data_IF_790727032160
#
_entry.id   IF_790727032160
#
_cell.length_a   1.000
_cell.length_b   1.000
_cell.length_c   1.000
_cell.angle_alpha   90.00
_cell.angle_beta   90.00
_cell.angle_gamma   90.00
#
_symmetry.space_group_name_H-M   'P 1'
#
loop_
_entity.id
_entity.type
_entity.pdbx_description
1 polymer ?
#
# COMPACT_ATOMS: atom_id res chain seq x y z
N UNK A 1 -0.12 -23.36 5.36
CA UNK A 1 -1.06 -22.89 5.57
C UNK A 1 -2.78 -23.60 5.17
N UNK A 2 -2.72 -23.17 3.79
CA UNK A 2 -3.97 -24.16 3.06
C UNK A 2 -4.11 -25.55 4.03
N UNK A 3 -3.12 -26.14 4.11
CA UNK A 3 -3.02 -27.79 4.57
C UNK A 3 -3.86 -27.88 6.16
N UNK A 4 -3.07 -26.72 6.60
CA UNK A 4 -3.57 -26.47 8.23
C UNK A 4 -5.42 -26.84 8.48
N UNK A 5 -5.47 -25.72 6.99
CA UNK A 5 -7.03 -25.42 7.18
C UNK A 5 -7.87 -26.70 6.70
N UNK A 6 -7.12 -27.43 5.78
CA UNK A 6 -7.51 -28.82 5.69
C UNK A 6 -7.52 -29.69 6.88
N UNK A 7 -7.01 -29.99 7.38
CA UNK A 7 -6.72 -30.65 8.69
C UNK A 7 -7.55 -29.92 10.34
N UNK A 8 -8.18 -29.05 9.66
CA UNK A 8 -8.81 -27.86 11.11
C UNK A 8 -10.58 -27.97 10.65
N UNK A 9 -10.97 -26.75 9.93
CA UNK A 9 -12.19 -26.79 10.00
C UNK A 9 -12.97 -26.74 9.29
N UNK A 10 -12.36 -26.72 7.78
CA UNK A 10 -12.55 -27.21 6.63
C UNK A 10 -12.41 -28.91 6.00
N UNK A 11 -11.33 -29.08 7.05
CA UNK A 11 -11.73 -30.94 6.82
C UNK A 11 -12.98 -31.17 7.88
N UNK A 12 -13.44 -30.76 8.57
CA UNK A 12 -14.00 -31.00 9.48
C UNK A 12 -15.85 -30.90 8.65
N UNK A 13 -15.75 -29.37 8.08
CA UNK A 13 -17.03 -29.41 6.91
C UNK A 13 -16.89 -30.60 5.84
N UNK A 14 -15.85 -31.28 5.56
CA UNK A 14 -15.96 -32.15 4.72
C UNK A 14 -16.57 -33.20 4.76
N UNK A 15 -15.89 -33.91 6.19
CA UNK A 15 -16.04 -35.22 6.72
C UNK A 15 -17.88 -35.39 7.80
N UNK A 16 -18.40 -34.07 8.24
CA UNK A 16 -19.71 -33.77 8.79
C UNK A 16 -20.47 -34.23 7.65
N UNK A 17 -21.42 -34.96 8.15
CA UNK A 17 -22.76 -35.29 7.63
C UNK A 17 -23.46 -35.08 7.04
N UNK A 18 -23.76 -34.18 7.26
CA UNK A 18 -24.46 -32.49 6.93
C UNK A 18 -23.98 -30.81 6.24
N UNK A 19 -22.77 -31.28 6.68
CA UNK A 19 -22.21 -29.91 6.60
C UNK A 19 -21.77 -29.95 4.94
N UNK A 20 -20.93 -31.00 4.50
CA UNK A 20 -20.59 -31.49 3.33
C UNK A 20 -21.72 -31.04 2.24
N UNK A 21 -22.81 -31.16 2.59
CA UNK A 21 -23.51 -30.88 1.00
C UNK A 21 -24.61 -29.73 1.05
N UNK A 22 -24.02 -29.03 2.45
CA UNK A 22 -24.46 -27.31 2.71
C UNK A 22 -23.54 -26.63 2.61
N UNK A 23 -22.49 -26.87 2.56
CA UNK A 23 -21.21 -25.95 2.17
C UNK A 23 -20.17 -26.19 1.66
N UNK A 24 -19.77 -25.56 0.38
CA UNK A 24 -18.76 -25.31 -0.60
C UNK A 24 -17.12 -24.84 -0.22
N UNK A 25 -15.97 -25.83 0.28
CA UNK A 25 -15.32 -24.46 0.90
C UNK A 25 -14.29 -24.47 -0.83
N UNK A 26 -13.34 -23.26 -0.83
CA UNK A 26 -12.48 -23.54 -2.27
C UNK A 26 -11.16 -22.41 -1.59
N UNK A 27 -10.64 -22.51 -1.86
CA UNK A 27 -9.56 -21.52 -2.03
C UNK A 27 -9.14 -20.73 -2.96
N UNK A 28 -8.82 -19.44 -3.39
CA UNK A 28 -8.94 -18.72 -4.36
C UNK A 28 -6.99 -18.36 -4.50
N UNK A 29 -6.36 -18.61 -5.65
CA UNK A 29 -4.97 -18.18 -5.63
C UNK A 29 -5.32 -17.50 -7.23
N UNK A 30 -4.10 -16.40 -7.42
CA UNK A 30 -4.04 -15.68 -8.01
C UNK A 30 -3.16 -16.59 -9.32
N UNK A 31 -3.60 -16.61 -10.50
CA UNK A 31 -3.05 -17.58 -11.53
C UNK A 31 -1.76 -17.55 -11.73
N UNK A 32 -0.87 -16.11 -11.74
CA UNK A 32 0.25 -16.01 -12.09
C UNK A 32 0.91 -15.54 -10.85
N UNK A 33 2.14 -16.01 -10.67
CA UNK A 33 3.39 -15.27 -9.78
C UNK A 33 3.79 -13.90 -10.26
N UNK A 34 4.28 -12.96 -9.15
CA UNK A 34 5.40 -12.01 -9.58
C UNK A 34 6.25 -11.96 -10.31
N UNK A 35 6.81 -11.93 -11.75
CA UNK A 35 7.65 -12.04 -12.24
C UNK A 35 8.62 -11.58 -12.22
N UNK A 36 8.78 -10.53 -11.23
CA UNK A 36 9.90 -9.62 -10.20
C UNK A 36 10.20 -9.70 -9.46
N UNK A 37 11.49 -10.06 -9.14
CA UNK A 37 12.47 -10.89 -7.66
C UNK A 37 12.30 -9.30 -6.65
N UNK A 38 11.58 -9.41 -5.20
CA UNK A 38 10.78 -9.07 -3.97
C UNK A 38 12.25 -7.65 -4.15
N UNK A 39 13.48 -7.56 -4.40
CA UNK A 39 14.64 -6.91 -4.32
C UNK A 39 14.56 -5.95 -5.24
N UNK A 40 14.21 -6.00 -6.45
CA UNK A 40 13.87 -5.41 -7.78
C UNK A 40 12.22 -4.44 -7.57
N UNK A 41 11.31 -5.14 -6.86
CA UNK A 41 10.40 -4.46 -6.95
C UNK A 41 10.29 -3.05 -6.15
N UNK A 42 9.55 -2.19 -6.58
CA UNK A 42 9.39 -0.59 -5.99
C UNK A 42 8.90 -0.73 -4.68
N UNK A 43 8.14 -1.62 -4.47
CA UNK A 43 7.43 -2.34 -3.08
C UNK A 43 6.85 -3.65 -2.72
N UNK A 44 7.14 -4.46 -1.64
CA UNK A 44 6.94 -5.96 -1.39
C UNK A 44 5.78 -6.27 -2.09
N UNK A 45 4.63 -5.43 -1.70
CA UNK A 45 3.22 -5.38 -2.06
C UNK A 45 2.46 -5.65 -3.40
N UNK A 46 3.50 -5.38 -4.18
CA UNK A 46 2.91 -4.61 -5.72
C UNK A 46 3.81 -5.69 -6.56
N UNK A 47 3.29 -5.80 -7.56
CA UNK A 47 4.75 -6.32 -8.88
C UNK A 47 5.20 -5.41 -9.29
N UNK A 48 5.46 -4.24 -8.98
CA UNK A 48 5.67 -2.83 -10.39
C UNK A 48 7.63 -3.06 -9.70
N UNK A 49 8.07 -3.04 -11.33
CA UNK A 49 9.45 -2.52 -11.33
C UNK A 49 9.73 -1.75 -10.82
N UNK A 50 11.26 -1.79 -9.96
CA UNK A 50 12.62 -0.53 -9.27
C UNK A 50 13.21 -0.01 -10.90
N UNK A 51 12.61 0.88 -11.74
CA UNK A 51 13.19 1.61 -12.28
C UNK A 51 13.76 2.63 -12.31
N UNK A 52 15.10 1.95 -11.54
CA UNK A 52 16.62 2.48 -11.24
C UNK A 52 17.53 2.22 -12.14
N UNK A 53 18.24 3.45 -12.84
CA UNK A 53 19.65 3.38 -13.62
C UNK A 53 20.94 3.14 -13.22
N UNK A 54 21.45 3.43 -13.87
CA UNK A 54 22.79 3.56 -13.50
C UNK A 54 22.93 4.98 -13.08
N UNK A 55 24.01 5.63 -11.71
CA UNK A 55 23.39 6.75 -11.51
C UNK A 55 25.38 7.65 -12.09
N UNK A 56 24.87 8.61 -12.46
CA UNK A 56 26.43 9.59 -12.79
C UNK A 56 27.33 9.43 -11.48
N UNK A 57 28.50 9.04 -11.06
CA UNK A 57 29.72 8.76 -10.23
C UNK A 57 29.57 9.90 -9.67
N UNK A 58 29.66 10.78 -8.72
CA UNK A 58 30.23 11.63 -7.98
C UNK A 58 29.87 13.11 -7.88
N UNK A 59 28.06 13.10 -8.33
CA UNK A 59 27.95 14.73 -7.90
C UNK A 59 26.66 15.00 -7.04
N UNK A 60 26.72 15.87 -6.22
CA UNK A 60 25.28 16.54 -5.62
C UNK A 60 24.38 16.50 -6.52
N UNK A 61 23.50 16.14 -6.60
CA UNK A 61 22.69 16.58 -8.30
C UNK A 61 21.81 17.22 -7.22
N UNK A 62 21.36 18.13 -7.97
CA UNK A 62 19.89 19.43 -7.90
C UNK A 62 19.03 18.55 -8.29
N UNK A 63 17.69 18.77 -7.86
CA UNK A 63 16.55 17.59 -7.95
C UNK A 63 15.68 18.86 -9.16
N UNK A 64 16.18 19.75 -9.32
CA UNK A 64 15.45 21.00 -10.43
C UNK A 64 16.94 21.59 -10.65
N UNK A 65 16.83 22.40 -12.35
CA UNK A 65 18.24 23.02 -12.68
C UNK A 65 17.62 24.17 -13.51
N UNK A 66 17.35 25.51 -13.36
CA UNK A 66 17.21 26.41 -14.31
C UNK A 66 15.50 26.49 -14.48
N UNK A 67 14.83 26.94 -13.91
CA UNK A 67 13.20 26.94 -13.53
C UNK A 67 13.00 28.30 -14.25
N UNK A 68 12.08 28.21 -15.53
CA UNK A 68 12.19 28.84 -17.02
C UNK A 68 11.28 29.83 -16.30
N UNK A 69 9.56 29.79 -15.63
CA UNK A 69 8.73 30.72 -15.51
C UNK A 69 8.26 30.32 -14.24
N UNK A 70 8.89 31.35 -12.71
CA UNK A 70 8.14 31.47 -11.86
C UNK A 70 7.04 32.58 -11.57
N UNK A 71 6.20 31.89 -11.07
CA UNK A 71 4.95 32.55 -10.94
C UNK A 71 4.69 33.09 -9.47
N UNK A 72 4.44 34.30 -8.63
CA UNK A 72 3.56 34.41 -7.37
C UNK A 72 2.72 33.49 -7.19
N UNK A 73 3.17 33.05 -6.02
CA UNK A 73 1.80 32.17 -4.90
C UNK A 73 1.60 33.05 -4.55
N UNK A 74 -0.11 32.85 -4.06
CA UNK A 74 -1.04 33.63 -2.81
C UNK A 74 -0.74 32.85 -1.38
N UNK A 75 -0.03 32.05 -1.62
CA UNK A 75 -0.13 30.80 -0.44
C UNK A 75 1.27 30.62 0.28
N UNK A 76 1.50 31.33 1.57
CA UNK A 76 2.61 31.20 2.79
C UNK A 76 3.03 29.78 2.80
N UNK A 77 2.54 28.98 2.49
CA UNK A 77 2.83 27.38 2.56
C UNK A 77 2.61 26.63 1.08
N UNK A 78 3.76 26.21 1.25
CA UNK A 78 3.94 25.23 -0.01
C UNK A 78 4.42 23.72 0.49
N UNK A 79 4.19 22.68 -0.22
CA UNK A 79 4.78 21.52 0.20
C UNK A 79 5.31 20.68 -1.47
N UNK A 80 5.78 20.15 -1.07
CA UNK A 80 6.48 18.84 -2.23
C UNK A 80 6.68 17.39 -1.04
N UNK A 81 5.58 16.08 -1.94
CA UNK A 81 5.80 14.79 -1.53
C UNK A 81 6.85 13.92 -2.40
N UNK A 82 7.43 13.20 -1.62
CA UNK A 82 8.69 12.79 -2.18
C UNK A 82 8.49 11.26 -1.52
N UNK A 83 9.22 10.37 -1.86
CA UNK A 83 9.61 8.93 -1.43
C UNK A 83 11.30 8.40 -1.99
N UNK A 84 11.78 8.06 -1.34
CA UNK A 84 13.26 7.60 -1.55
C UNK A 84 12.79 5.91 -1.96
N UNK A 85 13.68 5.52 -3.04
CA UNK A 85 13.96 4.36 -3.37
C UNK A 85 14.97 3.66 -3.19
N UNK A 86 15.73 4.79 -3.27
CA UNK A 86 17.24 3.97 -2.53
C UNK A 86 18.14 5.17 -1.77
N UNK A 87 19.28 4.27 -0.90
CA UNK A 87 19.40 5.94 0.08
C UNK A 87 20.03 6.90 -0.63
N UNK A 88 19.95 7.91 -0.25
CA UNK A 88 20.21 9.55 -0.52
C UNK A 88 20.70 9.93 0.99
N UNK A 89 21.64 10.80 0.82
CA UNK A 89 22.04 12.17 1.85
C UNK A 89 21.40 13.48 1.09
N UNK A 90 20.76 14.18 1.75
CA UNK A 90 20.08 15.49 1.63
C UNK A 90 21.10 16.65 1.90
N UNK A 91 22.11 17.24 1.25
CA UNK A 91 22.66 18.30 1.72
C UNK A 91 22.87 19.51 1.49
N UNK A 92 21.86 20.07 0.41
CA UNK A 92 21.29 21.43 0.52
C UNK A 92 19.72 21.07 0.14
N UNK A 93 19.43 22.75 1.14
CA UNK A 93 17.89 22.86 0.97
C UNK A 93 17.96 24.59 0.31
N UNK A 94 16.66 24.45 -0.70
CA UNK A 94 16.90 25.77 -1.41
C UNK A 94 15.51 26.29 -1.94
N UNK A 95 15.40 27.48 -2.58
CA UNK A 95 14.28 28.70 -2.50
C UNK A 95 14.28 29.20 -3.63
N UNK A 96 13.49 29.39 -4.57
CA UNK A 96 13.49 30.03 -5.64
C UNK A 96 13.52 31.65 -5.06
N UNK A 97 14.15 32.82 -6.15
CA UNK A 97 14.46 34.25 -5.98
C UNK A 97 12.98 34.76 -5.94
N UNK A 98 12.95 35.60 -4.95
CA UNK A 98 11.80 36.79 -4.55
C UNK A 98 11.40 37.45 -5.90
N UNK A 99 12.89 37.67 -6.91
CA UNK A 99 12.28 38.97 -8.22
C UNK A 99 12.98 38.59 -9.06
N UNK A 100 12.95 39.32 -10.28
CA UNK A 100 13.23 39.81 -11.63
C UNK A 100 14.85 39.44 -11.34
N UNK A 101 15.63 40.23 -10.64
CA UNK A 101 16.95 40.34 -10.20
C UNK A 101 17.96 39.28 -10.14
N UNK A 102 16.97 37.74 -9.58
CA UNK A 102 17.41 36.79 -9.13
C UNK A 102 18.01 37.31 -7.51
N UNK A 103 17.84 38.25 -7.00
CA UNK A 103 17.70 38.63 -5.59
C UNK A 103 16.55 38.17 -4.70
N UNK A 104 17.22 37.76 -3.32
CA UNK A 104 16.08 36.70 -2.80
C UNK A 104 15.78 38.30 -1.95
N UNK A 105 15.37 38.41 -1.40
CA UNK A 105 13.91 39.65 -0.21
C UNK A 105 12.37 39.11 0.57
N UNK A 106 13.32 38.42 1.71
CA UNK A 106 12.63 38.27 2.33
C UNK A 106 12.85 36.79 3.52
N UNK A 107 11.79 36.55 4.71
CA UNK A 107 12.45 35.13 5.28
C UNK A 107 11.82 34.50 4.66
N UNK A 108 12.75 33.16 4.26
CA UNK A 108 11.85 31.73 3.54
C UNK A 108 12.49 30.42 4.85
N UNK A 109 11.71 29.54 5.21
CA UNK A 109 12.16 28.59 5.93
C UNK A 109 11.78 27.32 5.26
N UNK A 110 12.60 26.52 4.90
CA UNK A 110 12.24 24.97 4.24
C UNK A 110 12.74 23.76 5.50
N UNK A 111 11.10 23.30 5.41
CA UNK A 111 11.75 22.16 6.43
C UNK A 111 11.48 20.45 6.08
N UNK A 112 12.69 19.76 6.23
CA UNK A 112 12.23 18.38 5.80
C UNK A 112 11.70 17.51 6.68
N UNK A 113 10.42 16.90 6.55
CA UNK A 113 10.09 16.05 7.64
C UNK A 113 9.50 14.46 7.13
N UNK A 114 10.01 13.64 7.68
CA UNK A 114 9.41 12.23 7.78
C UNK A 114 7.39 12.43 8.41
N UNK A 115 6.93 11.39 7.17
CA UNK A 115 5.94 11.69 7.17
C UNK A 115 5.41 11.13 8.76
N UNK A 116 5.86 10.33 9.02
CA UNK A 116 5.47 9.41 10.77
C UNK A 116 6.03 10.60 11.65
N UNK A 117 6.54 11.84 11.82
CA UNK A 117 7.48 12.70 12.54
C UNK A 117 6.82 14.12 12.75
N UNK A 118 6.22 14.32 13.54
CA UNK A 118 6.24 15.80 14.10
C UNK A 118 7.19 16.98 14.09
N UNK A 119 8.32 16.46 13.82
CA UNK A 119 9.42 17.04 13.88
C UNK A 119 10.25 17.26 12.63
N UNK A 120 10.97 18.27 12.18
CA UNK A 120 11.60 18.06 11.03
C UNK A 120 13.13 17.81 10.95
N UNK A 121 12.96 16.50 10.10
CA UNK A 121 14.43 15.74 10.28
C UNK A 121 15.50 17.14 9.79
N UNK A 122 15.25 17.75 8.99
CA UNK A 122 16.46 18.91 8.79
C UNK A 122 15.49 20.27 8.77
N UNK A 123 16.28 21.37 8.67
CA UNK A 123 15.94 22.92 8.67
C UNK A 123 17.21 23.63 8.22
N UNK A 124 16.43 24.59 6.88
CA UNK A 124 16.84 25.70 6.60
C UNK A 124 16.30 26.53 6.65
N UNK A 125 16.93 28.09 7.33
CA UNK A 125 16.33 29.27 6.94
C UNK A 125 17.39 30.01 6.21
N UNK A 126 16.89 30.63 5.13
CA UNK A 126 16.86 31.58 4.32
C UNK A 126 16.51 33.00 4.75
N UNK A 127 17.57 34.35 4.46
CA UNK A 127 16.88 35.43 4.66
C UNK A 127 17.92 36.24 3.71
N UNK A 128 16.68 37.62 3.69
CA UNK A 128 17.54 38.54 3.10
C UNK A 128 19.24 38.85 3.16
N UNK A 129 19.47 38.57 4.16
CA UNK A 129 21.04 38.60 4.67
C UNK A 129 21.63 37.57 4.55
N UNK A 130 21.29 36.73 4.81
CA UNK A 130 22.04 34.88 4.69
C UNK A 130 21.45 34.25 3.51
N UNK A 131 20.73 34.68 2.10
CA UNK A 131 20.45 33.62 1.26
C UNK A 131 20.65 32.37 0.89
N UNK A 132 22.27 32.02 1.20
CA UNK A 132 22.72 31.02 1.23
C UNK A 132 23.82 31.00 -0.60
N UNK A 133 23.74 29.99 -1.70
CA UNK A 133 24.69 29.97 -2.33
C UNK A 133 23.78 29.71 -3.20
N UNK A 134 24.14 30.59 -4.74
CA UNK A 134 22.86 30.92 -5.91
C UNK A 134 23.63 29.31 -6.97
N UNK A 135 23.00 28.57 -7.11
CA UNK A 135 23.36 27.68 -8.07
C UNK A 135 21.76 27.26 -8.91
N UNK A 136 22.47 27.59 -10.80
CA UNK A 136 20.96 26.81 -11.22
C UNK A 136 19.47 27.59 -11.79
N UNK A 137 19.76 28.77 -10.51
CA UNK A 137 18.07 29.52 -10.79
C UNK A 137 17.87 29.44 -9.23
N UNK A 138 18.26 28.75 -8.29
CA UNK A 138 17.96 28.25 -6.80
C UNK A 138 18.69 28.64 -6.13
N UNK A 139 18.29 29.51 -4.82
CA UNK A 139 19.29 29.85 -3.97
C UNK A 139 19.24 28.77 -2.80
N UNK A 140 20.24 27.95 -2.34
CA UNK A 140 20.60 26.89 -1.38
C UNK A 140 21.54 27.29 0.05
N UNK A 141 20.60 26.31 0.66
CA UNK A 141 21.86 26.65 1.91
C UNK A 141 21.95 25.37 2.50
N UNK A 142 23.18 25.16 3.09
CA UNK A 142 23.68 23.52 3.56
C UNK A 142 22.79 23.36 5.25
N UNK A 143 22.69 22.17 4.95
CA UNK A 143 22.26 21.72 6.00
C UNK A 143 23.30 20.14 6.42
N UNK A 144 22.68 20.18 7.59
CA UNK A 144 22.90 18.73 8.05
C UNK A 144 22.46 17.21 7.54
N UNK A 145 23.60 16.53 7.21
CA UNK A 145 23.27 15.74 6.27
C UNK A 145 22.77 14.63 7.13
N UNK A 146 21.55 14.11 6.66
CA UNK A 146 21.02 12.88 6.96
C UNK A 146 20.52 11.96 5.88
N UNK A 147 21.31 10.56 6.29
CA UNK A 147 21.31 9.67 5.31
C UNK A 147 19.03 9.32 5.58
N UNK A 148 18.77 9.36 4.33
CA UNK A 148 17.33 9.16 3.75
C UNK A 148 17.13 7.56 3.26
N UNK A 149 17.25 6.16 4.33
CA UNK A 149 16.87 5.15 4.05
C UNK A 149 15.63 4.60 2.78
N UNK A 150 16.19 3.80 1.98
CA UNK A 150 15.36 3.13 1.12
C UNK A 150 13.72 2.66 2.02
N UNK A 151 12.69 3.34 1.05
CA UNK A 151 11.19 3.55 2.05
C UNK A 151 10.81 4.59 2.56
N UNK A 152 11.68 5.77 2.62
CA UNK A 152 11.68 6.62 3.24
C UNK A 152 10.72 7.88 2.62
N UNK A 153 9.39 7.84 3.11
CA UNK A 153 8.55 8.50 2.66
C UNK A 153 8.40 10.26 3.56
N UNK A 154 8.60 11.30 3.02
CA UNK A 154 8.10 12.23 3.42
C UNK A 154 8.23 13.66 2.20
N UNK A 155 7.97 14.78 3.52
CA UNK A 155 7.90 16.13 2.37
C UNK A 155 8.89 17.04 2.40
N UNK A 156 8.87 17.82 1.52
CA UNK A 156 9.45 19.47 2.06
C UNK A 156 8.46 20.12 2.03
N UNK A 157 8.14 20.98 3.19
CA UNK A 157 7.66 22.43 3.35
C UNK A 157 8.16 23.53 3.02
N UNK A 158 8.14 24.65 2.70
CA UNK A 158 8.28 25.94 2.13
C UNK A 158 7.31 27.04 2.88
N UNK A 159 7.70 27.49 4.06
CA UNK A 159 7.01 28.63 4.81
C UNK A 159 7.62 29.90 4.76
N UNK A 160 6.90 31.13 4.71
CA UNK A 160 7.14 32.21 4.49
C UNK A 160 6.16 33.61 5.14
N UNK A 161 7.08 34.10 5.95
CA UNK A 161 5.47 35.67 6.99
C UNK A 161 5.67 36.47 6.40
N UNK A 162 6.67 36.59 5.13
CA UNK A 162 6.24 38.30 3.98
C UNK A 162 5.38 38.38 3.72
N UNK A 163 5.06 39.29 3.33
CA UNK A 163 3.40 39.56 2.49
C UNK A 163 3.33 39.16 0.97
N UNK A 164 5.08 39.41 0.24
CA UNK A 164 5.23 39.09 -1.36
C UNK A 164 5.06 37.78 -1.53
N UNK A 165 4.58 36.98 -0.73
CA UNK A 165 4.54 35.14 -1.07
C UNK A 165 5.47 34.67 -1.40
N UNK A 166 5.29 33.17 -1.59
CA UNK A 166 7.07 32.16 -1.94
C UNK A 166 6.56 32.96 -3.59
N UNK A 167 7.61 32.13 -4.45
CA UNK A 167 7.66 31.79 -5.41
C UNK A 167 7.36 30.79 -6.04
N UNK A 168 6.28 29.76 -6.94
CA UNK A 168 6.04 28.93 -7.56
C UNK A 168 6.55 28.51 -9.00
N UNK A 169 6.79 27.60 -9.17
CA UNK A 169 6.77 26.82 -10.67
C UNK A 169 5.80 26.17 -11.35
N UNK A 170 5.12 26.10 -12.18
CA UNK A 170 4.86 25.35 -12.94
C UNK A 170 5.14 23.64 -13.40
N UNK A 171 4.61 23.01 -12.83
CA UNK A 171 5.23 21.44 -12.80
C UNK A 171 4.95 20.65 -14.65
N UNK A 172 3.74 21.36 -15.05
CA UNK A 172 3.56 20.65 -16.45
C UNK A 172 4.06 20.08 -17.16
N UNK A 173 5.85 20.50 -17.32
CA UNK A 173 6.63 20.73 -18.35
C UNK A 173 7.95 20.22 -17.39
N UNK A 174 7.85 19.90 -16.45
CA UNK A 174 9.47 20.78 -15.51
C UNK A 174 10.05 19.12 -15.84
N UNK A 175 11.61 19.00 -15.44
CA UNK A 175 12.48 17.66 -15.92
C UNK A 175 12.77 17.68 -14.67
N UNK A 176 12.86 16.23 -13.53
CA UNK A 176 13.13 16.20 -12.19
C UNK A 176 14.30 15.57 -12.53
N UNK A 177 15.58 15.83 -11.77
CA UNK A 177 16.77 14.85 -12.01
C UNK A 177 16.28 14.07 -10.40
N UNK A 178 16.03 13.04 -10.81
CA UNK A 178 15.53 11.80 -9.56
C UNK A 178 16.91 11.07 -9.46
N UNK A 179 18.26 11.31 -10.01
CA UNK A 179 19.43 10.63 -9.91
C UNK A 179 19.55 8.80 -10.34
N UNK A 180 18.96 9.20 -11.72
CA UNK A 180 18.93 7.59 -11.97
C UNK A 180 17.28 6.99 -11.47
N UNK A 181 16.63 7.62 -11.13
CA UNK A 181 15.42 6.86 -10.17
C UNK A 181 15.26 6.64 -9.04
N UNK A 182 16.22 6.72 -8.27
CA UNK A 182 16.31 6.65 -6.74
C UNK A 182 15.46 7.32 -5.69
N UNK A 183 14.67 8.45 -6.53
CA UNK A 183 13.47 9.28 -5.90
C UNK A 183 12.43 9.41 -6.75
N UNK A 184 11.05 9.14 -6.21
CA UNK A 184 10.05 9.40 -6.70
C UNK A 184 9.05 10.74 -6.58
N UNK A 185 8.94 11.18 -6.65
CA UNK A 185 7.90 12.56 -6.40
C UNK A 185 7.02 12.17 -6.68
N UNK A 186 5.67 12.77 -5.77
CA UNK A 186 4.15 12.79 -5.93
C UNK A 186 4.19 13.15 -7.43
N UNK A 187 2.83 13.32 -7.57
CA UNK A 187 2.46 14.23 -9.01
C UNK A 187 2.01 15.10 -8.23
N UNK A 188 1.74 16.26 -8.98
CA UNK A 188 1.50 17.87 -8.27
C UNK A 188 0.23 17.93 -8.95
N UNK A 189 -1.01 17.81 -8.82
CA UNK A 189 -1.78 18.17 -9.31
C UNK A 189 -2.86 19.25 -8.75
N UNK A 190 -3.25 20.24 -9.93
CA UNK A 190 -4.01 21.35 -9.27
C UNK A 190 -4.72 20.99 -9.52
N UNK A 191 -5.88 21.17 -8.65
CA UNK A 191 -7.53 20.89 -8.35
C UNK A 191 -8.15 19.46 -7.81
N UNK A 192 -7.29 18.29 -7.65
CA UNK A 192 -7.75 17.49 -6.71
C UNK A 192 -7.23 18.22 -5.18
N UNK A 193 -8.33 17.90 -4.93
CA UNK A 193 -8.52 18.32 -3.19
C UNK A 193 -8.02 16.67 -3.13
N UNK A 194 -6.73 16.20 -2.45
CA UNK A 194 -6.21 15.08 -2.03
C UNK A 194 -6.93 15.95 -0.37
N UNK A 195 -7.19 15.34 0.70
CA UNK A 195 -7.09 16.22 2.14
C UNK A 195 -5.65 15.17 2.78
N UNK A 196 -5.00 15.46 1.91
CA UNK A 196 -3.58 15.54 1.90
C UNK A 196 -3.23 16.76 2.84
N UNK A 197 -3.59 16.69 3.85
CA UNK A 197 -3.41 17.42 5.17
C UNK A 197 -3.32 19.00 4.98
N UNK A 198 -3.73 19.81 5.88
CA UNK A 198 -3.59 21.00 6.02
C UNK A 198 -2.61 21.79 6.19
N UNK A 199 -1.50 21.14 5.81
CA UNK A 199 -0.21 21.47 5.77
C UNK A 199 0.57 23.01 5.40
N UNK A 200 -0.15 23.04 3.45
CA UNK A 200 -0.04 23.46 2.83
C UNK A 200 -0.67 23.97 1.32
N UNK A 201 -0.54 24.36 0.16
CA UNK A 201 -0.40 23.73 -1.30
C UNK A 201 0.57 23.16 -1.81
N UNK A 202 -0.11 22.20 -2.86
CA UNK A 202 1.05 21.37 -3.73
C UNK A 202 1.53 22.11 -4.20
N UNK A 203 2.98 22.06 -4.09
CA UNK A 203 3.52 22.53 -5.30
C UNK A 203 4.96 22.46 -4.89
N UNK A 204 5.65 23.39 -5.93
CA UNK A 204 7.41 23.53 -5.47
C UNK A 204 7.51 25.23 -5.48
N UNK A 205 7.92 25.25 -4.33
CA UNK A 205 8.94 26.94 -3.70
C UNK A 205 10.78 26.72 -4.46
N UNK A 206 11.21 25.99 -4.33
CA UNK A 206 12.44 25.36 -4.67
C UNK A 206 12.93 24.39 -5.10
N UNK A 207 13.68 23.65 -4.40
CA UNK A 207 14.46 22.36 -4.55
C UNK A 207 15.54 22.16 -3.76
N UNK A 208 15.67 20.94 -3.73
CA UNK A 208 17.14 20.44 -2.42
C UNK A 208 18.18 19.25 -3.21
N UNK A 209 19.15 19.61 -3.04
CA UNK A 209 20.44 18.63 -3.43
C UNK A 209 20.52 17.67 -2.69
N UNK A 210 21.11 16.49 -3.04
CA UNK A 210 20.92 15.33 -2.56
C UNK A 210 21.87 14.51 -3.73
N UNK A 211 22.99 13.77 -2.32
CA UNK A 211 23.86 12.27 -3.47
C UNK A 211 23.30 10.91 -2.76
N UNK A 212 24.00 10.00 -3.46
CA UNK A 212 23.37 8.72 -3.09
C UNK A 212 24.91 8.37 -1.95
N UNK A 213 23.89 7.78 -1.00
CA UNK A 213 24.77 7.09 0.06
C UNK A 213 26.09 5.67 -0.47
N UNK A 214 25.35 5.39 -0.91
CA UNK A 214 26.45 4.21 -1.74
C UNK A 214 26.47 3.68 -2.89
N UNK A 215 26.51 4.56 -4.18
CA UNK A 215 26.64 4.52 -5.22
C UNK A 215 27.79 2.53 -5.75
N UNK A 216 28.18 2.24 -5.10
CA UNK A 216 28.98 0.84 -5.23
C UNK A 216 28.19 -0.18 -4.98
N UNK A 217 27.30 -0.24 -4.13
CA UNK A 217 26.38 -1.28 -3.52
C UNK A 217 24.85 -0.66 -4.58
N UNK A 218 24.82 -0.05 -5.15
CA UNK A 218 23.98 -0.01 -5.85
C UNK A 218 24.23 0.23 -7.65
N UNK A 219 25.44 0.06 -7.95
CA UNK A 219 26.07 -0.60 -8.72
C UNK A 219 26.22 -2.15 -9.05
N UNK A 220 26.19 -2.59 -7.51
CA UNK A 220 26.75 -3.97 -7.70
C UNK A 220 25.04 -4.08 -7.53
N UNK A 221 24.17 -4.19 -6.85
CA UNK A 221 22.80 -4.59 -7.35
C UNK A 221 22.66 -4.36 -8.87
N UNK A 222 22.46 -3.36 -9.69
CA UNK A 222 22.27 -3.19 -10.72
C UNK A 222 22.81 -3.95 -11.85
N UNK A 223 23.62 -4.59 -11.85
CA UNK A 223 24.45 -5.94 -12.45
C UNK A 223 24.23 -7.31 -12.11
N UNK A 224 23.47 -7.56 -10.50
CA UNK A 224 23.16 -8.75 -10.21
C UNK A 224 21.51 -9.06 -11.34
N UNK A 225 20.80 -8.05 -11.41
CA UNK A 225 19.21 -7.64 -11.72
C UNK A 225 18.82 -8.83 -12.90
N UNK A 226 20.09 -9.16 -13.60
CA UNK A 226 19.66 -10.32 -14.87
C UNK A 226 19.46 -12.00 -13.75
N UNK A 227 20.66 -11.87 -12.90
CA UNK A 227 20.73 -13.31 -12.31
C UNK A 227 19.57 -13.52 -11.32
N UNK A 228 18.84 -12.48 -10.65
CA UNK A 228 17.94 -12.33 -9.74
C UNK A 228 16.79 -12.58 -10.68
N UNK A 229 16.46 -12.05 -11.76
CA UNK A 229 15.53 -12.05 -12.60
C UNK A 229 15.26 -14.09 -13.26
N UNK A 230 16.65 -14.61 -13.42
CA UNK A 230 16.16 -16.02 -14.00
C UNK A 230 16.38 -16.32 -12.79
N UNK A 231 16.64 -16.48 -11.90
CA UNK A 231 16.46 -17.13 -10.43
C UNK A 231 14.77 -16.98 -9.89
N UNK A 232 14.38 -16.31 -9.91
CA UNK A 232 12.91 -15.92 -9.77
C UNK A 232 12.14 -16.54 -10.83
N UNK A 233 12.10 -16.39 -12.38
CA UNK A 233 11.62 -17.26 -13.08
C UNK A 233 11.87 -18.44 -13.29
N UNK A 234 12.57 -19.38 -12.46
CA UNK A 234 13.11 -20.60 -12.11
C UNK A 234 11.80 -21.43 -11.09
N UNK A 235 12.17 -20.33 -9.80
CA UNK A 235 11.64 -20.72 -9.25
C UNK A 235 9.94 -20.62 -9.15
N UNK A 236 9.61 -19.42 -9.91
CA UNK A 236 8.42 -19.09 -10.36
C UNK A 236 7.50 -20.78 -11.15
N UNK A 237 8.31 -20.99 -12.29
CA UNK A 237 8.30 -22.68 -12.55
C UNK A 237 7.72 -23.56 -11.32
N UNK A 238 8.73 -23.59 -10.57
CA UNK A 238 8.51 -24.72 -9.47
C UNK A 238 7.39 -24.47 -8.81
N UNK A 239 6.97 -23.17 -8.18
CA UNK A 239 6.48 -23.07 -7.50
C UNK A 239 4.73 -22.90 -8.51
N UNK A 240 4.80 -22.73 -9.62
CA UNK A 240 3.62 -22.66 -10.20
C UNK A 240 3.19 -24.67 -10.65
N UNK A 241 4.17 -25.51 -10.68
CA UNK A 241 4.31 -26.82 -10.62
C UNK A 241 3.37 -27.63 -9.47
N UNK A 242 4.20 -26.93 -8.00
CA UNK A 242 3.59 -27.40 -7.07
C UNK A 242 1.96 -27.27 -7.33
N UNK A 243 1.83 -26.00 -7.54
CA UNK A 243 0.59 -25.56 -7.44
C UNK A 243 -1.01 -26.05 -7.97
N UNK A 244 -0.11 -26.67 -9.43
CA UNK A 244 -0.64 -27.56 -10.01
C UNK A 244 -0.93 -28.83 -9.38
N UNK A 245 0.02 -29.23 -8.84
CA UNK A 245 -0.03 -31.02 -8.21
C UNK A 245 -1.20 -30.65 -7.00
N UNK A 246 -0.76 -29.57 -6.60
CA UNK A 246 -1.76 -29.53 -5.37
C UNK A 246 -3.29 -29.25 -5.66
N UNK A 247 -3.53 -28.40 -6.79
CA UNK A 247 -5.16 -28.13 -7.55
C UNK A 247 -5.38 -29.65 -7.90
N UNK A 248 -4.82 -30.83 -8.64
CA UNK A 248 -4.82 -31.97 -9.23
C UNK A 248 -5.34 -33.18 -8.33
N UNK A 249 -4.73 -32.71 -6.44
CA UNK A 249 -4.57 -33.32 -5.62
C UNK A 249 -6.40 -33.60 -4.97
N UNK A 250 -6.30 -31.83 -4.71
CA UNK A 250 -7.74 -31.47 -3.87
C UNK A 250 -8.45 -31.18 -4.31
N UNK A 251 -8.16 -30.81 -5.57
CA UNK A 251 -9.91 -30.02 -6.33
C UNK A 251 -10.26 -28.78 -5.81
N UNK A 252 -9.31 -28.37 -4.75
CA UNK A 252 -10.94 -27.42 -3.64
C UNK A 252 -9.86 -25.80 -4.21
N UNK A 253 -9.01 -25.87 -5.19
CA UNK A 253 -8.41 -24.64 -5.82
C UNK A 253 -9.23 -23.84 -6.72
N UNK A 254 -9.11 -22.45 -7.14
CA UNK A 254 -9.89 -21.75 -8.15
C UNK A 254 -8.25 -21.02 -8.42
N UNK A 255 -8.10 -20.84 -9.75
CA UNK A 255 -7.24 -19.88 -10.03
C UNK A 255 -7.81 -18.47 -10.96
N UNK A 256 -7.87 -17.51 -10.40
CA UNK A 256 -7.96 -16.69 -11.32
C UNK A 256 -7.48 -15.51 -12.11
N UNK A 257 -7.99 -15.22 -13.10
CA UNK A 257 -6.51 -14.47 -13.72
C UNK A 257 -6.11 -13.47 -13.31
N UNK A 258 -5.24 -13.40 -12.24
CA UNK A 258 -4.59 -11.55 -11.89
C UNK A 258 -3.02 -12.85 -11.32
N UNK A 259 -2.02 -11.46 -11.16
CA UNK A 259 -0.79 -11.69 -10.48
C UNK A 259 -1.02 -11.77 -9.11
N UNK A 260 -1.17 -12.75 -7.95
CA UNK A 260 -1.35 -12.78 -6.52
C UNK A 260 0.02 -11.77 -6.23
N UNK A 261 -0.54 -10.72 -5.95
CA UNK A 261 -0.01 -9.96 -4.74
C UNK A 261 -0.91 -9.33 -3.71
N UNK A 262 -0.28 -8.53 -2.77
CA UNK A 262 -1.16 -8.05 -2.15
C UNK A 262 -2.18 -6.93 -2.58
N UNK A 263 -1.19 -6.22 -3.31
CA UNK A 263 -2.13 -5.11 -4.15
C UNK A 263 -2.95 -5.44 -5.22
N UNK A 264 -2.87 -6.59 -5.74
CA UNK A 264 -4.50 -7.75 -6.76
C UNK A 264 -5.57 -8.38 -5.78
N UNK A 265 -5.48 -8.18 -4.10
CA UNK A 265 -6.36 -9.08 -3.78
C UNK A 265 -7.68 -8.49 -3.71
N UNK A 266 -8.04 -7.36 -4.12
CA UNK A 266 -9.63 -7.04 -4.66
C UNK A 266 -9.87 -7.40 -6.30
N UNK A 267 -9.05 -7.04 -6.99
CA UNK A 267 -8.85 -8.29 -8.52
C UNK A 267 -9.41 -9.80 -8.30
N UNK A 268 -8.94 -10.37 -7.30
CA UNK A 268 -8.75 -11.50 -7.26
C UNK A 268 -10.28 -11.88 -6.37
N UNK A 269 -10.83 -10.84 -5.29
CA UNK A 269 -11.94 -11.49 -5.04
C UNK A 269 -12.96 -10.79 -6.02
N UNK A 270 -12.66 -10.16 -6.97
CA UNK A 270 -13.72 -9.48 -8.26
C UNK A 270 -13.84 -10.68 -9.37
N UNK A 271 -12.65 -11.17 -9.46
CA UNK A 271 -13.17 -12.28 -10.39
C UNK A 271 -13.46 -13.95 -9.93
N UNK A 272 -12.79 -13.90 -8.81
CA UNK A 272 -13.74 -14.81 -7.84
C UNK A 272 -15.03 -15.06 -7.91
N UNK A 273 -16.04 -13.53 -7.07
CA UNK A 273 -17.14 -13.30 -8.02
C UNK A 273 -18.21 -14.09 -8.91
N UNK A 274 -17.14 -13.52 -10.16
CA UNK A 274 -17.55 -13.84 -11.45
C UNK A 274 -17.42 -15.60 -12.11
N UNK A 275 -16.47 -15.76 -10.91
CA UNK A 275 -15.86 -17.19 -11.16
C UNK A 275 -17.84 -17.90 -10.24
N UNK A 276 -17.58 -17.69 -9.19
CA UNK A 276 -18.43 -18.21 -8.17
C UNK A 276 -20.04 -18.17 -8.55
N UNK A 277 -20.45 -16.98 -9.30
CA UNK A 277 -22.18 -16.66 -10.02
C UNK A 277 -21.88 -17.71 -11.49
N UNK A 278 -20.68 -18.10 -11.57
CA UNK A 278 -21.41 -18.99 -12.75
C UNK A 278 -21.39 -20.56 -12.66
N UNK A 279 -20.62 -20.54 -11.83
CA UNK A 279 -20.22 -22.06 -11.68
C UNK A 279 -20.63 -22.54 -10.25
N UNK A 280 -21.04 -21.42 -9.61
CA UNK A 280 -21.46 -22.41 -8.05
C UNK A 280 -22.75 -21.75 -7.65
N UNK A 281 -23.92 -22.58 -6.97
CA UNK A 281 -25.21 -22.54 -6.71
C UNK A 281 -24.83 -22.33 -5.22
N UNK A 282 -24.97 -20.82 -4.49
CA UNK A 282 -24.92 -20.72 -3.27
C UNK A 282 -26.34 -19.42 -2.86
N UNK A 283 -26.94 -19.41 -1.43
CA UNK A 283 -26.81 -18.26 -1.18
C UNK A 283 -26.56 -16.98 -0.47
N UNK A 284 -25.86 -17.40 -0.10
CA UNK A 284 -24.49 -16.88 0.72
C UNK A 284 -23.16 -17.02 0.60
N UNK A 285 -22.37 -16.40 0.36
CA UNK A 285 -20.84 -16.58 0.39
C UNK A 285 -20.12 -15.86 1.27
N UNK A 286 -19.43 -16.83 2.27
CA UNK A 286 -18.47 -16.30 3.26
C UNK A 286 -17.05 -16.00 2.48
N UNK A 287 -16.67 -15.21 2.77
CA UNK A 287 -14.94 -14.81 2.53
C UNK A 287 -14.46 -14.32 3.76
N UNK A 288 -13.16 -15.43 3.76
CA UNK A 288 -12.18 -15.65 5.34
C UNK A 288 -10.83 -15.20 4.24
N UNK A 289 -9.58 -14.94 5.12
CA UNK A 289 -8.41 -15.59 5.30
C UNK A 289 -8.18 -16.66 5.02
N UNK A 290 -6.86 -17.12 4.82
CA UNK A 290 -6.01 -18.59 4.94
C UNK A 290 -5.70 -18.59 6.24
N UNK A 291 -5.35 -17.23 7.38
CA UNK A 291 -5.27 -17.60 8.45
C UNK A 291 -6.12 -17.25 9.55
N UNK A 292 -7.30 -18.02 8.94
CA UNK A 292 -8.38 -17.67 10.21
C UNK A 292 -8.61 -18.85 10.84
N UNK A 293 -9.24 -19.20 11.93
CA UNK A 293 -9.92 -19.69 12.31
C UNK A 293 -11.67 -19.49 11.96
N UNK A 294 -12.50 -20.62 11.41
CA UNK A 294 -13.65 -20.64 11.56
C UNK A 294 -14.90 -21.04 12.61
N UNK A 295 -15.81 -20.97 12.63
CA UNK A 295 -16.74 -21.41 13.74
C UNK A 295 -17.89 -21.49 12.75
N UNK A 296 -18.34 -22.98 11.98
CA UNK A 296 -18.90 -23.31 11.06
C UNK A 296 -20.29 -23.32 11.52
N UNK A 297 -20.80 -23.76 12.54
CA UNK A 297 -21.56 -24.89 13.49
C UNK A 297 -21.99 -23.54 14.14
N UNK A 298 -21.63 -22.59 14.54
CA UNK A 298 -22.33 -21.08 15.01
C UNK A 298 -22.64 -20.61 13.84
N UNK A 299 -21.33 -20.20 13.18
CA UNK A 299 -22.35 -19.23 11.53
C UNK A 299 -23.62 -20.25 11.46
N UNK A 300 -23.78 -21.56 10.88
CA UNK A 300 -24.86 -22.04 11.05
C UNK A 300 -26.33 -21.64 11.22
N UNK A 301 -25.75 -22.24 12.92
CA UNK A 301 -27.01 -21.67 13.82
C UNK A 301 -27.68 -19.81 13.62
N UNK A 302 -26.58 -19.36 13.44
CA UNK A 302 -26.82 -18.05 13.22
C UNK A 302 -27.84 -17.31 11.99
N UNK A 303 -27.31 -18.00 11.07
CA UNK A 303 -28.05 -17.87 9.61
C UNK A 303 -29.17 -18.30 9.89
N UNK A 304 -29.91 -19.29 10.20
CA UNK A 304 -30.77 -19.69 10.60
C UNK A 304 -31.74 -18.64 11.56
N UNK A 305 -31.17 -18.70 12.76
CA UNK A 305 -31.69 -17.78 14.42
C UNK A 305 -32.37 -16.31 13.62
N UNK A 306 -30.88 -15.91 12.48
CA UNK A 306 -31.36 -14.13 12.10
C UNK A 306 -31.76 -14.20 10.78
N UNK A 307 -32.31 -15.17 10.05
CA UNK A 307 -32.55 -15.34 9.07
C UNK A 307 -32.21 -14.26 7.70
N UNK A 308 -30.36 -15.07 7.61
CA UNK A 308 -29.84 -14.43 7.50
C UNK A 308 -30.07 -14.36 5.49
N UNK A 309 -30.49 -15.73 5.19
CA UNK A 309 -30.47 -16.21 4.18
C UNK A 309 -31.79 -15.35 3.10
N UNK A 310 -31.41 -14.24 2.45
CA UNK A 310 -32.09 -12.95 2.10
C UNK A 310 -31.49 -12.30 1.23
N UNK A 311 -31.88 -11.16 0.29
CA UNK A 311 -31.15 -10.30 -0.90
C UNK A 311 -30.67 -9.31 -0.16
N UNK A 312 -29.67 -8.30 -0.52
CA UNK A 312 -29.26 -7.02 -0.24
C UNK A 312 -28.34 -6.90 1.24
N UNK A 313 -28.03 -8.72 1.38
CA UNK A 313 -27.27 -8.83 2.95
C UNK A 313 -25.93 -8.70 2.55
N UNK A 314 -25.02 -7.70 3.29
CA UNK A 314 -23.78 -7.78 3.72
C UNK A 314 -23.48 -7.65 5.17
N UNK A 315 -23.34 -9.53 5.81
CA UNK A 315 -23.20 -9.40 7.33
C UNK A 315 -21.31 -9.65 7.86
N UNK A 316 -21.17 -8.91 8.56
CA UNK A 316 -20.06 -9.18 9.19
C UNK A 316 -19.91 -7.82 10.45
N UNK A 317 -18.26 -8.05 10.73
CA UNK A 317 -17.49 -6.63 11.90
C UNK A 317 -17.70 -5.57 10.71
N UNK A 318 -17.88 -4.88 10.94
CA UNK A 318 -18.51 -3.18 9.83
C UNK A 318 -16.95 -2.31 10.78
N UNK A 319 -16.21 -2.09 10.29
CA UNK A 319 -15.45 -0.72 10.61
C UNK A 319 -16.44 0.62 10.51
N UNK A 320 -16.20 1.81 10.78
CA UNK A 320 -16.93 3.04 10.02
C UNK A 320 -16.11 3.86 10.57
N UNK A 321 -15.76 4.89 9.52
CA UNK A 321 -15.17 6.61 9.95
C UNK A 321 -13.81 5.98 9.87
N UNK A 322 -12.93 4.64 9.48
CA UNK A 322 -12.13 4.79 9.43
C UNK A 322 -10.81 5.54 8.42
N UNK A 323 -10.15 6.37 9.34
CA UNK A 323 -8.77 6.58 8.18
C UNK A 323 -7.82 6.44 7.17
N UNK A 324 -8.31 6.95 5.94
CA UNK A 324 -7.02 6.60 4.69
C UNK A 324 -5.62 6.69 4.86
N UNK A 325 -5.06 5.70 5.29
CA UNK A 325 -3.45 5.40 5.80
C UNK A 325 -2.97 6.41 4.34
N UNK A 326 -2.08 7.11 4.54
CA UNK A 326 -1.35 7.87 3.84
C UNK A 326 -0.10 7.58 3.27
N UNK A 327 0.60 6.26 4.34
CA UNK A 327 1.68 6.25 3.67
C UNK A 327 1.91 4.79 4.75
N UNK A 328 3.20 4.44 4.30
CA UNK A 328 3.28 2.66 4.78
C UNK A 328 3.11 1.91 4.13
N UNK A 329 2.51 0.37 4.45
CA UNK A 329 1.98 -0.83 3.68
C UNK A 329 0.97 -0.68 2.74
N UNK A 330 0.53 0.31 3.20
CA UNK A 330 -1.10 0.12 3.21
C UNK A 330 -1.56 1.73 2.92
N UNK A 331 -0.96 2.24 2.49
CA UNK A 331 -0.74 3.76 1.90
C UNK A 331 -1.95 3.80 0.86
N UNK A 332 -3.23 4.58 0.86
CA UNK A 332 -4.23 4.90 -0.34
C UNK A 332 -3.72 6.51 -0.81
N UNK A 333 -3.21 6.52 -2.42
CA UNK A 333 -3.37 7.93 -2.33
C UNK A 333 -4.17 8.30 -3.76
N UNK A 334 -4.72 7.91 -3.90
CA UNK A 334 -5.78 7.93 -5.00
C UNK A 334 -7.37 8.42 -4.21
N UNK A 335 -7.28 8.03 -3.00
CA UNK A 335 -9.03 7.51 -2.58
C UNK A 335 -8.71 9.12 -2.19
N UNK A 336 -9.89 9.85 -2.50
CA UNK A 336 -10.09 11.30 -2.17
C UNK A 336 -10.77 11.75 -0.66
N UNK A 337 -11.82 10.93 0.08
CA UNK A 337 -11.78 11.35 1.20
C UNK A 337 -10.33 10.98 2.51
N UNK A 338 -10.64 11.87 3.82
CA UNK A 338 -10.14 11.15 4.51
C UNK A 338 -10.08 10.00 5.35
N UNK A 339 -11.28 9.72 5.51
CA UNK A 339 -12.14 8.46 5.67
C UNK A 339 -12.57 7.06 4.83
N UNK A 340 -12.73 5.96 4.60
CA UNK A 340 -13.36 5.12 4.01
C UNK A 340 -14.99 5.13 4.43
N UNK A 341 -15.69 4.33 3.32
CA UNK A 341 -17.23 4.36 3.71
C UNK A 341 -17.02 3.14 4.67
N UNK A 342 -18.01 2.88 5.61
CA UNK A 342 -18.41 2.07 6.52
C UNK A 342 -17.90 0.46 5.12
N UNK A 343 -17.05 -0.95 5.77
CA UNK A 343 -16.84 -1.53 5.34
C UNK A 343 -16.17 -3.00 5.86
N UNK A 344 -16.81 -4.17 5.55
CA UNK A 344 -16.28 -5.10 6.61
C UNK A 344 -14.57 -5.61 6.83
N UNK A 345 -14.40 -6.05 8.12
CA UNK A 345 -13.45 -6.41 8.57
C UNK A 345 -12.86 -7.78 7.65
N UNK A 346 -11.66 -8.22 7.75
CA UNK A 346 -11.01 -9.29 6.50
C UNK A 346 -11.16 -10.56 7.61
N UNK A 347 -11.40 -10.70 8.61
CA UNK A 347 -11.77 -11.98 9.62
C UNK A 347 -12.87 -12.61 9.04
N UNK A 348 -13.51 -12.24 8.18
CA UNK A 348 -14.59 -13.12 7.99
C UNK A 348 -16.28 -11.81 7.67
N UNK A 349 -16.60 -12.26 6.45
CA UNK A 349 -17.77 -11.85 5.85
C UNK A 349 -18.80 -12.44 5.16
N UNK A 350 -19.94 -12.45 5.33
CA UNK A 350 -21.39 -12.69 4.04
C UNK A 350 -21.41 -12.20 3.08
N UNK A 351 -21.55 -12.34 2.33
CA UNK A 351 -22.45 -11.86 1.04
C UNK A 351 -23.98 -12.98 0.47
N UNK A 352 -25.05 -11.61 0.01
CA UNK A 352 -25.61 -12.55 -0.55
C UNK A 352 -25.32 -12.78 -1.99
N UNK A 353 -26.25 -13.84 -2.62
CA UNK A 353 -26.23 -13.92 -3.81
C UNK A 353 -25.96 -12.85 -4.78
N UNK A 354 -27.40 -11.80 -4.30
CA UNK A 354 -27.61 -10.78 -5.23
C UNK A 354 -26.33 -9.93 -5.32
N UNK A 355 -25.56 -9.28 -4.12
CA UNK A 355 -25.08 -8.45 -4.38
C UNK A 355 -23.19 -9.16 -4.37
N UNK A 356 -22.87 -10.38 -4.72
CA UNK A 356 -21.93 -10.88 -5.06
C UNK A 356 -22.22 -10.50 -6.95
N UNK A 357 -23.86 -11.08 -7.27
CA UNK A 357 -23.77 -10.63 -8.96
C UNK A 357 -24.00 -9.43 -9.33
N UNK A 358 -24.08 -8.57 -8.13
CA UNK A 358 -23.97 -6.92 -8.82
C UNK A 358 -22.40 -6.62 -9.14
N UNK A 359 -21.81 -7.19 -7.56
CA UNK A 359 -20.13 -7.05 -7.85
C UNK A 359 -19.62 -7.65 -8.96
N UNK A 360 -20.32 -8.90 -9.47
CA UNK A 360 -19.28 -9.41 -10.51
C UNK A 360 -19.45 -9.03 -12.17
N UNK A 361 -20.64 -8.24 -11.87
CA UNK A 361 -21.16 -7.34 -13.09
C UNK A 361 -20.92 -6.22 -13.28
N UNK A 362 -20.49 -5.35 -12.36
CA UNK A 362 -19.55 -4.50 -12.22
C UNK A 362 -18.29 -4.06 -12.33
N UNK A 363 -17.39 -5.22 -11.89
CA UNK A 363 -16.35 -5.51 -11.62
C UNK A 363 -15.71 -4.76 -12.28
N UNK A 364 -15.21 -4.08 -13.90
CA UNK A 364 -14.68 -3.73 -14.96
C UNK A 364 -14.70 -2.10 -14.33
N UNK A 365 -15.80 -1.87 -13.64
CA UNK A 365 -16.10 -0.55 -13.53
C UNK A 365 -15.99 0.24 -11.89
N UNK A 366 -15.86 -0.62 -11.38
CA UNK A 366 -15.19 -0.55 -9.95
C UNK A 366 -14.03 0.09 -9.63
N UNK A 367 -13.72 0.87 -9.08
CA UNK A 367 -12.38 1.16 -8.92
C UNK A 367 -11.79 0.49 -7.37
N UNK A 368 -11.14 -0.16 -7.53
CA UNK A 368 -10.07 -0.86 -6.25
C UNK A 368 -9.21 0.50 -5.49
N UNK A 369 -9.51 0.23 -4.44
CA UNK A 369 -8.56 0.99 -2.94
C UNK A 369 -7.84 -0.30 -2.30
N UNK A 370 -6.92 0.13 -1.78
CA UNK A 370 -5.96 -0.73 -0.41
C UNK A 370 -6.72 -0.18 0.62
N UNK A 371 -6.77 -0.95 1.80
CA UNK A 371 -7.02 -0.53 3.00
C UNK A 371 -6.41 -1.07 4.01
N UNK A 372 -6.03 -0.96 5.10
CA UNK A 372 -5.31 -1.55 6.92
C UNK A 372 -6.72 -2.16 7.28
N UNK A 373 -7.58 -1.82 7.01
CA UNK A 373 -8.76 -2.65 7.55
C UNK A 373 -9.05 -3.92 7.45
N UNK A 374 -8.38 -4.81 7.22
CA UNK A 374 -8.69 -5.92 6.97
C UNK A 374 -8.09 -6.64 8.23
N UNK A 375 -7.22 -6.22 8.78
CA UNK A 375 -6.97 -6.41 9.94
C UNK A 375 -7.90 -6.32 11.15
N UNK A 376 -8.15 -7.82 11.63
CA UNK A 376 -9.25 -7.68 12.69
C UNK A 376 -8.61 -8.10 14.16
N UNK A 377 -9.29 -7.12 14.99
CA UNK A 377 -8.61 -8.32 16.66
C UNK A 377 -8.27 -8.91 16.54
N UNK A 378 -7.45 -9.96 17.21
CA UNK A 378 -6.97 -11.44 17.13
C UNK A 378 -7.67 -11.54 18.70
N UNK A 379 -9.20 -11.53 18.69
CA UNK A 379 -9.75 -11.80 19.79
C UNK A 379 -10.24 -13.51 19.94
N UNK A 380 -10.04 -13.80 21.08
CA UNK A 380 -10.59 -15.42 21.30
C UNK A 380 -11.69 -15.58 22.85
N UNK A 381 -12.89 -16.01 22.36
CA UNK A 381 -13.92 -15.68 22.58
C UNK A 381 -14.54 -16.74 22.71
N UNK A 382 -15.72 -17.45 23.42
CA UNK A 382 -16.42 -19.13 23.20
C UNK A 382 -17.16 -19.12 22.12
N UNK A 383 -17.97 -17.90 22.27
CA UNK A 383 -18.81 -17.66 20.63
C UNK A 383 -18.65 -17.09 19.28
N UNK A 384 -17.14 -17.09 18.95
CA UNK A 384 -16.52 -16.35 18.29
C UNK A 384 -16.89 -17.33 16.64
N UNK A 385 -17.12 -16.36 15.93
CA UNK A 385 -17.35 -17.26 14.49
C UNK A 385 -16.16 -16.98 13.85
N UNK A 386 -15.28 -16.22 13.70
CA UNK A 386 -14.26 -15.82 13.05
C UNK A 386 -12.97 -15.32 13.94
N UNK A 387 -11.88 -15.69 13.93
CA UNK A 387 -10.54 -15.41 14.88
C UNK A 387 -9.37 -14.98 13.59
N UNK A 388 -8.89 -13.67 13.21
CA UNK A 388 -7.53 -14.33 11.82
C UNK A 388 -6.23 -14.04 13.02
N UNK A 389 -5.18 -14.30 11.87
CA UNK A 389 -3.88 -13.95 12.03
C UNK A 389 -3.78 -14.72 13.03
N UNK A 390 -3.47 -16.63 12.56
CA UNK A 390 -3.24 -17.37 13.57
C UNK A 390 -2.16 -18.08 12.42
N UNK A 391 -0.82 -18.33 13.61
CA UNK A 391 -0.15 -19.25 12.58
C UNK A 391 -0.71 -21.07 12.16
N UNK A 392 0.18 -21.82 11.36
CA UNK A 392 -0.51 -23.09 11.30
C UNK A 392 -0.54 -23.84 13.00
N UNK A 393 0.37 -23.20 13.96
CA UNK A 393 0.32 -24.02 15.36
C UNK A 393 -1.01 -23.52 15.86
N UNK A 394 -1.36 -22.62 15.96
CA UNK A 394 -2.66 -21.58 16.76
C UNK A 394 -3.92 -22.37 15.94
N UNK A 395 -3.83 -22.30 14.35
CA UNK A 395 -4.96 -22.93 14.15
C UNK A 395 -5.53 -24.62 14.15
N UNK A 396 -4.16 -25.31 14.36
CA UNK A 396 -4.62 -26.22 15.09
C UNK A 396 -4.73 -26.50 16.65
N UNK A 397 -4.28 -25.79 17.45
CA UNK A 397 -4.15 -25.31 18.54
C UNK A 397 -6.27 -25.49 19.06
N UNK A 398 -6.28 -24.10 18.60
CA UNK A 398 -7.79 -24.12 18.62
C UNK A 398 -8.79 -24.79 17.74
N UNK A 399 -8.74 -25.24 17.05
CA UNK A 399 -9.31 -26.69 16.32
C UNK A 399 -9.56 -27.54 17.35
N UNK A 400 -8.46 -28.02 17.92
CA UNK A 400 -8.58 -29.18 18.80
C UNK A 400 -9.13 -28.68 20.35
N UNK A 401 -8.93 -27.66 20.46
CA UNK A 401 -9.68 -27.28 22.01
C UNK A 401 -11.17 -27.36 21.60
N UNK A 402 -11.39 -26.71 20.77
CA UNK A 402 -12.92 -26.61 19.95
C UNK A 402 -13.43 -27.82 20.30
N UNK A 403 -12.67 -29.49 19.85
CA UNK A 403 -13.15 -30.65 19.93
C UNK A 403 -12.98 -31.22 21.06
N UNK A 404 -12.17 -30.79 21.77
CA UNK A 404 -12.22 -31.86 23.03
C UNK A 404 -12.85 -31.32 24.41
N UNK A 405 -13.05 -30.23 24.16
CA UNK A 405 -14.01 -28.80 25.62
C UNK A 405 -15.33 -27.92 25.11
N UNK A 406 -15.10 -28.08 23.46
CA UNK A 406 -16.14 -27.11 23.01
C UNK A 406 -15.64 -25.31 22.68
N UNK A 407 -14.55 -24.98 23.86
CA UNK A 407 -14.19 -24.10 23.49
C UNK A 407 -12.91 -23.87 22.96
N UNK A 408 -12.46 -22.71 21.98
CA UNK A 408 -11.41 -22.71 20.81
C UNK A 408 -10.26 -22.39 22.07
N UNK A 409 -10.68 -21.00 22.95
CA UNK A 409 -9.25 -20.46 23.77
C UNK A 409 -9.11 -21.26 24.96
N UNK A 410 -9.71 -21.95 25.01
CA UNK A 410 -8.96 -23.06 26.24
C UNK A 410 -10.51 -23.65 27.29
N UNK A 411 -9.74 -25.41 27.76
CA UNK A 411 -10.51 -25.86 28.31
C UNK A 411 -10.41 -25.12 30.23
N UNK A 412 -11.71 -24.52 30.39
CA UNK A 412 -11.66 -24.20 31.76
C UNK A 412 -11.58 -25.49 32.55
#
# INVERSE_FOLDING_TARGET
MREAIRGTWMGYVGDHPVLQNQVLVKFIIGKHGCPIPEEDRENLFSCTQLNITEPVARQDMTILSNPDTLVPSDVSVIYLDFKVLDPIVITKLGVFPSGPQKNFNGNVTVKLFSVDQKEPVVTAHLTTLSPGVYVEGIWYKSVEQFILPKGFEGYLLWETQDVAGLMTLNVSNVQFNTGGGVIKLAPIEEGTLPHRNAHGFPGLAGGFVFSIYDVRELKKWLRGRADRQQAREARLREEEKALQEESRTYGDIIFVDVVDTYRNVPFKLLYFYKWAVRNANFSLLLKTDDDCYINMDEILIKIDYKRLIRSNLWWGNFRQSWTVDRVGKWQELEYASPVYPAFACGSGYMVSRDLVEWLASNADKLKVYQDEGWLCEKECYVDMLSSPQHTVKDLHFLWNQKNVCGDPCGCS
#
